data_IF_267313751904
#
_entry.id   IF_267313751904
#
_cell.length_a   1.000
_cell.length_b   1.000
_cell.length_c   1.000
_cell.angle_alpha   90.00
_cell.angle_beta   90.00
_cell.angle_gamma   90.00
#
_symmetry.space_group_name_H-M   'P 1'
#
loop_
_entity.id
_entity.type
_entity.pdbx_description
1 polymer ?
#
# COMPACT_ATOMS: atom_id res chain seq x y z
N UNK A 1 12.74 3.56 15.29
CA UNK A 1 12.23 2.73 14.69
C UNK A 1 11.73 3.27 12.88
N UNK A 2 11.32 2.51 12.16
CA UNK A 2 10.17 3.01 11.12
C UNK A 2 8.53 2.06 11.04
N UNK A 3 7.76 3.03 10.89
CA UNK A 3 6.23 2.80 10.93
C UNK A 3 5.75 2.99 9.76
N UNK A 4 5.26 1.85 8.80
CA UNK A 4 4.27 1.94 7.78
C UNK A 4 2.58 1.72 8.65
N UNK A 5 2.26 2.86 7.99
CA UNK A 5 0.28 2.52 8.76
C UNK A 5 -0.55 2.45 7.49
N UNK A 6 -1.42 1.65 7.89
CA UNK A 6 -2.53 1.49 6.88
C UNK A 6 -3.10 2.73 6.28
N UNK A 7 -3.95 3.20 5.18
CA UNK A 7 -4.51 4.38 5.33
C UNK A 7 -6.28 4.57 6.06
N UNK A 8 -6.49 3.32 6.30
CA UNK A 8 -7.44 3.43 7.26
C UNK A 8 -7.11 3.54 8.44
N UNK A 9 -6.23 3.48 9.04
CA UNK A 9 -5.57 4.29 10.52
C UNK A 9 -5.44 5.71 10.30
N UNK A 10 -4.81 6.52 8.81
CA UNK A 10 -5.41 8.12 9.01
C UNK A 10 -6.93 8.05 8.77
N UNK A 11 -7.64 7.58 8.44
CA UNK A 11 -9.27 7.71 8.99
C UNK A 11 -10.00 7.66 10.23
N UNK A 12 -9.01 7.12 11.08
CA UNK A 12 -9.66 6.84 12.14
C UNK A 12 -8.73 8.21 13.13
N UNK A 13 -7.81 8.30 12.66
CA UNK A 13 -6.55 9.62 13.50
C UNK A 13 -8.04 10.92 13.19
N UNK A 14 -8.43 10.57 12.20
CA UNK A 14 -9.51 12.24 11.65
C UNK A 14 -10.59 12.44 12.30
N UNK A 15 -11.11 10.53 12.33
CA UNK A 15 -12.38 10.31 13.09
C UNK A 15 -12.66 10.21 14.54
N UNK A 16 -11.29 10.81 15.38
CA UNK A 16 -10.81 10.61 16.28
C UNK A 16 -11.00 9.29 17.44
N UNK A 17 -11.25 8.11 15.79
CA UNK A 17 -10.92 6.96 17.51
C UNK A 17 -9.80 5.98 17.57
N UNK A 18 -8.62 6.80 17.06
CA UNK A 18 -7.55 6.50 17.61
C UNK A 18 -6.92 7.77 18.05
N UNK A 19 -6.32 7.66 19.33
CA UNK A 19 -5.60 8.83 19.89
C UNK A 19 -4.04 9.03 19.14
N UNK A 20 -3.98 9.95 18.81
CA UNK A 20 -2.25 10.25 18.44
C UNK A 20 -1.20 9.91 19.29
N UNK A 21 -1.66 10.52 20.99
CA UNK A 21 -0.95 9.68 22.01
C UNK A 21 -1.04 8.20 22.02
N UNK A 22 -1.81 7.14 21.38
CA UNK A 22 -1.62 6.33 21.42
C UNK A 22 -0.62 5.14 19.94
N UNK A 23 -0.14 6.32 19.26
CA UNK A 23 0.54 5.68 18.13
C UNK A 23 2.16 5.59 19.13
N UNK A 24 2.86 4.96 18.64
CA UNK A 24 4.37 4.29 18.72
C UNK A 24 5.41 5.86 19.21
N UNK A 25 5.59 6.55 20.12
CA UNK A 25 6.73 7.20 19.85
C UNK A 25 7.68 7.21 19.44
N UNK A 26 8.35 5.98 20.02
CA UNK A 26 10.10 5.59 19.67
C UNK A 26 10.39 5.68 17.93
N UNK A 27 9.50 5.87 16.95
CA UNK A 27 10.15 5.84 15.63
C UNK A 27 9.35 7.03 14.76
N UNK A 28 9.65 6.75 13.50
CA UNK A 28 9.08 7.05 12.34
C UNK A 28 7.83 7.56 11.40
N UNK A 29 7.08 7.85 11.53
CA UNK A 29 6.47 7.28 10.48
C UNK A 29 6.46 7.43 8.97
N UNK A 30 6.30 7.00 7.83
CA UNK A 30 6.51 6.74 6.59
C UNK A 30 5.29 6.51 6.33
N UNK A 31 5.27 6.79 4.78
CA UNK A 31 3.85 6.55 3.98
C UNK A 31 4.76 6.29 2.68
N UNK A 32 3.72 5.47 2.01
CA UNK A 32 4.11 5.36 0.48
C UNK A 32 3.15 6.27 -0.74
N UNK A 33 3.88 5.73 -2.44
CA UNK A 33 2.72 7.01 -3.20
C UNK A 33 1.35 6.02 -3.39
N UNK A 34 1.24 5.20 -2.88
CA UNK A 34 -0.16 4.07 -2.56
C UNK A 34 -0.94 4.91 -1.80
N UNK A 35 -0.73 5.10 -1.10
CA UNK A 35 -1.73 5.42 0.27
C UNK A 35 -1.90 7.23 -0.27
N UNK A 36 -0.97 7.95 -1.02
CA UNK A 36 -1.45 9.04 -1.66
C UNK A 36 -2.26 8.67 -2.69
N UNK A 37 -2.21 7.84 -3.31
CA UNK A 37 -3.09 7.71 -4.52
C UNK A 37 -4.88 7.11 -3.84
N UNK A 38 -4.89 6.21 -2.95
CA UNK A 38 -5.77 6.04 -2.64
C UNK A 38 -6.63 7.38 -1.81
N UNK A 39 -5.74 8.09 -1.10
CA UNK A 39 -6.57 9.30 -0.48
C UNK A 39 -7.31 10.32 -1.51
N UNK A 40 -6.39 9.97 -2.75
CA UNK A 40 -6.57 11.01 -4.08
C UNK A 40 -8.11 10.65 -4.66
N UNK A 41 -8.44 8.74 -4.26
CA UNK A 41 -9.60 8.49 -4.56
C UNK A 41 -10.75 8.72 -3.62
N UNK A 42 -10.46 9.33 -2.76
CA UNK A 42 -11.67 10.26 -1.79
C UNK A 42 -12.15 10.93 -2.31
N UNK A 43 -13.77 10.85 -3.02
CA UNK A 43 -14.74 11.46 -3.63
C UNK A 43 -15.12 12.97 -2.61
N UNK A 44 -14.92 13.04 -1.23
CA UNK A 44 -15.51 14.21 -0.79
C UNK A 44 -13.87 14.67 -0.38
N UNK A 45 -14.22 15.76 -1.16
CA UNK A 45 -13.22 17.13 -1.07
C UNK A 45 -12.58 17.48 0.63
N UNK A 46 -13.42 17.77 1.34
CA UNK A 46 -13.19 18.47 2.79
C UNK A 46 -12.34 16.79 3.25
N UNK A 47 -12.78 15.68 2.95
CA UNK A 47 -12.43 14.93 3.48
C UNK A 47 -11.21 14.63 3.34
N UNK A 48 -11.08 14.68 1.84
CA UNK A 48 -9.50 14.58 1.36
C UNK A 48 -8.68 14.94 2.01
N UNK A 49 -9.29 16.85 1.88
CA UNK A 49 -7.88 17.60 2.55
C UNK A 49 -7.30 17.06 3.79
N UNK A 50 -8.31 17.29 4.53
CA UNK A 50 -8.20 16.45 6.03
C UNK A 50 -7.20 15.52 6.47
N UNK A 51 -7.36 14.36 5.38
CA UNK A 51 -6.75 13.08 4.79
C UNK A 51 -4.89 13.68 4.56
N UNK A 52 -4.60 14.26 3.71
CA UNK A 52 -4.01 14.88 3.14
C UNK A 52 -3.06 15.98 4.48
N UNK A 53 -3.49 16.76 5.16
CA UNK A 53 -3.21 17.25 6.45
C UNK A 53 -2.63 16.31 7.33
N UNK A 54 -3.15 15.58 7.79
CA UNK A 54 -3.21 14.34 8.90
C UNK A 54 -1.72 13.71 8.67
N UNK A 55 -1.99 13.21 7.15
CA UNK A 55 -0.91 12.27 6.85
C UNK A 55 0.59 13.47 6.96
N UNK A 56 0.47 13.97 6.31
CA UNK A 56 1.50 15.32 6.13
C UNK A 56 2.27 16.09 7.43
N UNK A 57 1.30 15.75 8.42
CA UNK A 57 1.72 16.27 10.16
C UNK A 57 2.36 15.10 10.74
N UNK A 58 1.88 13.50 9.96
CA UNK A 58 2.14 12.77 11.19
C UNK A 58 3.36 11.73 9.99
N UNK A 59 3.99 12.31 9.08
CA UNK A 59 4.32 11.46 8.40
C UNK A 59 6.27 12.44 8.37
N UNK A 60 7.17 11.62 8.52
CA UNK A 60 8.44 12.41 8.90
C UNK A 60 9.43 11.85 7.28
N UNK A 61 8.84 11.12 6.11
CA UNK A 61 9.27 10.76 4.74
C UNK A 61 8.16 9.92 4.24
N UNK A 62 8.15 10.14 2.68
CA UNK A 62 7.65 9.11 1.80
C UNK A 62 8.48 8.27 1.12
N UNK A 63 8.15 6.85 1.04
CA UNK A 63 9.74 5.82 0.70
C UNK A 63 8.92 5.22 -0.34
N UNK A 64 9.77 4.63 -1.00
CA UNK A 64 9.39 3.83 -2.52
C UNK A 64 8.71 2.17 -2.32
N UNK A 65 7.82 1.67 -2.93
CA UNK A 65 7.43 0.84 -2.74
C UNK A 65 8.39 -0.28 -3.84
N UNK A 66 9.02 -1.47 -2.73
CA UNK A 66 10.20 -2.24 -3.16
C UNK A 66 9.71 -3.07 -4.31
N UNK A 67 8.53 -2.92 -4.46
CA UNK A 67 8.35 -3.84 -5.70
C UNK A 67 7.02 -3.22 -6.76
N UNK A 68 7.52 -3.06 -8.00
CA UNK A 68 6.90 -2.69 -9.13
C UNK A 68 5.35 -3.56 -9.63
N UNK A 69 4.04 -3.19 -9.32
CA UNK A 69 3.01 -3.39 -9.55
C UNK A 69 2.41 -3.16 -10.58
N UNK A 70 2.17 -3.33 -11.98
CA UNK A 70 1.78 -2.81 -13.23
C UNK A 70 0.14 -2.44 -12.82
N UNK A 71 -0.71 -1.84 -12.84
CA UNK A 71 -1.64 -0.80 -12.87
C UNK A 71 -1.34 -0.14 -11.95
N UNK A 72 -1.00 -0.55 -10.30
CA UNK A 72 -1.13 0.12 -9.58
C UNK A 72 0.20 1.07 -9.03
N UNK A 73 1.74 0.56 -9.66
CA UNK A 73 2.41 1.22 -9.39
C UNK A 73 3.07 2.17 -10.23
N UNK A 74 3.11 3.66 -9.62
CA UNK A 74 3.90 4.73 -10.51
C UNK A 74 5.38 4.38 -11.35
N UNK A 75 5.63 4.76 -12.36
CA UNK A 75 6.74 4.35 -13.20
C UNK A 75 7.85 4.22 -12.60
N UNK A 76 7.94 5.38 -11.28
CA UNK A 76 8.83 6.07 -11.43
C UNK A 76 9.47 6.02 -9.80
N UNK A 77 8.60 4.86 -9.01
CA UNK A 77 8.85 4.50 -7.44
C UNK A 77 8.59 3.10 -7.23
N UNK A 78 8.99 2.22 -7.99
CA UNK A 78 8.75 0.74 -8.23
C UNK A 78 10.30 0.58 -8.67
N UNK A 79 10.81 -0.28 -7.58
CA UNK A 79 11.78 -1.27 -7.83
C UNK A 79 11.74 -2.39 -9.22
N UNK A 80 11.89 -2.37 -10.61
CA UNK A 80 12.09 -3.22 -11.62
C UNK A 80 12.95 -4.63 -10.55
N UNK A 81 11.93 -5.68 -10.50
CA UNK A 81 12.82 -7.19 -10.53
C UNK A 81 13.30 -7.46 -11.17
N UNK A 82 14.11 -8.09 -11.36
CA UNK A 82 14.76 -9.38 -12.53
C UNK A 82 13.86 -10.69 -12.96
N UNK A 83 12.12 -11.12 -12.50
CA UNK A 83 11.26 -11.84 -12.56
C UNK A 83 12.08 -13.24 -12.12
N UNK A 84 13.10 -13.02 -11.12
CA UNK A 84 13.49 -14.28 -10.67
C UNK A 84 12.66 -14.90 -9.67
N UNK A 85 12.02 -14.20 -8.39
CA UNK A 85 11.40 -14.24 -7.43
C UNK A 85 10.12 -14.48 -7.90
N UNK A 86 9.52 -13.63 -9.32
CA UNK A 86 8.28 -14.42 -9.81
C UNK A 86 8.54 -15.54 -10.27
N UNK A 87 9.08 -16.23 -10.63
CA UNK A 87 9.31 -17.07 -11.14
C UNK A 87 9.50 -18.42 -10.42
N UNK A 88 10.05 -18.44 -9.09
CA UNK A 88 10.17 -19.34 -8.25
C UNK A 88 9.06 -19.46 -7.37
N UNK A 89 7.73 -18.64 -7.08
CA UNK A 89 6.77 -18.32 -6.46
C UNK A 89 5.82 -19.31 -7.22
N UNK A 90 5.98 -18.84 -8.90
CA UNK A 90 4.72 -19.37 -9.92
C UNK A 90 4.78 -20.98 -9.84
N UNK A 91 6.37 -21.60 -10.00
CA UNK A 91 6.77 -22.53 -10.05
C UNK A 91 6.55 -23.05 -8.82
N UNK A 92 6.68 -22.76 -7.74
CA UNK A 92 5.77 -23.45 -6.00
C UNK A 92 4.72 -23.46 -6.25
N UNK A 93 3.97 -22.61 -6.51
CA UNK A 93 2.39 -22.59 -6.86
C UNK A 93 1.93 -23.78 -7.69
N UNK A 94 2.82 -23.79 -8.77
CA UNK A 94 2.68 -25.40 -9.78
C UNK A 94 2.59 -26.42 -9.41
N UNK A 95 3.38 -26.29 -8.51
CA UNK A 95 4.03 -27.87 -7.88
C UNK A 95 3.24 -28.30 -6.91
N UNK A 96 2.61 -27.08 -6.27
CA UNK A 96 1.13 -27.62 -5.20
C UNK A 96 0.07 -27.66 -5.78
N UNK A 97 -0.31 -27.17 -6.97
CA UNK A 97 -1.60 -27.39 -7.41
C UNK A 97 -1.89 -28.52 -8.43
N UNK A 98 -0.62 -29.55 -8.55
CA UNK A 98 -0.43 -30.84 -8.87
C UNK A 98 -0.51 -30.42 -10.63
N UNK A 99 0.35 -29.01 -11.15
CA UNK A 99 0.67 -28.81 -12.29
C UNK A 99 -0.27 -28.15 -13.27
N UNK A 100 -1.66 -27.96 -12.54
CA UNK A 100 -3.03 -27.31 -13.08
C UNK A 100 -2.35 -25.89 -13.20
N UNK A 101 -2.79 -25.18 -14.41
CA UNK A 101 -2.73 -23.61 -14.00
C UNK A 101 -4.10 -23.05 -13.61
N UNK A 102 -3.74 -22.36 -11.98
CA UNK A 102 -4.39 -21.23 -11.29
C UNK A 102 -5.54 -20.27 -12.16
N UNK A 103 -6.87 -20.55 -12.22
CA UNK A 103 -7.38 -19.86 -12.39
C UNK A 103 -7.83 -18.39 -13.49
N UNK A 104 -7.06 -18.73 -14.95
CA UNK A 104 -7.21 -18.05 -15.90
C UNK A 104 -8.85 -17.69 -16.53
N UNK A 105 -9.76 -19.31 -16.39
CA UNK A 105 -10.88 -19.32 -17.15
C UNK A 105 -11.57 -19.29 -16.05
N UNK A 106 -12.88 -18.41 -15.45
CA UNK A 106 -13.89 -18.30 -15.15
C UNK A 106 -14.22 -16.81 -15.42
N UNK A 107 -14.44 -16.53 -17.01
CA UNK A 107 -15.46 -15.77 -17.44
C UNK A 107 -16.48 -16.61 -18.36
N UNK A 108 -17.12 -17.56 -17.33
CA UNK A 108 -18.94 -17.69 -18.28
C UNK A 108 -19.43 -16.69 -18.91
N UNK A 109 -19.58 -16.32 -19.63
CA UNK A 109 -20.43 -15.51 -20.73
C UNK A 109 -21.91 -16.46 -20.24
#
# INVERSE_FOLDING_TARGET
>A
MKYLVDTNIVNWLIDGRIDKAAMPGDGQFIATHVQIDEINKTSDEERRARLFVTLASSLSGLVQTETTVADVSRFDFSKLGDGILYSSIKTRLDSLNGGEPSNSRRIDC
#
